data_IF_710842114146
#
_entry.id   IF_710842114146
#
_cell.length_a   1.000
_cell.length_b   1.000
_cell.length_c   1.000
_cell.angle_alpha   90.00
_cell.angle_beta   90.00
_cell.angle_gamma   90.00
#
_symmetry.space_group_name_H-M   'P 1'
#
loop_
_entity.id
_entity.type
_entity.pdbx_description
1 polymer ?
#
# COMPACT_ATOMS: atom_id res chain seq x y z
N UNK A 1 13.97 78.85 -12.76
CA UNK A 1 14.33 77.25 -13.07
C UNK A 1 13.73 76.89 -12.16
N UNK A 2 13.04 76.07 -11.93
CA UNK A 2 12.47 75.46 -11.12
C UNK A 2 12.73 74.05 -10.91
N UNK A 3 13.60 73.52 -10.08
CA UNK A 3 13.87 71.55 -10.30
C UNK A 3 12.19 71.34 -9.69
N UNK A 4 11.69 70.51 -10.49
CA UNK A 4 10.74 69.59 -10.20
C UNK A 4 10.94 68.72 -9.25
N UNK A 5 11.54 68.11 -8.25
CA UNK A 5 11.63 66.93 -7.65
C UNK A 5 10.81 66.04 -7.45
N UNK A 6 10.92 65.28 -8.22
CA UNK A 6 10.12 63.51 -8.14
C UNK A 6 10.10 63.08 -6.78
N UNK A 7 8.77 62.97 -6.10
CA UNK A 7 8.73 62.05 -5.43
C UNK A 7 9.14 60.79 -5.05
N UNK A 8 9.73 60.59 -3.88
CA UNK A 8 10.43 59.14 -3.52
C UNK A 8 9.27 57.60 -3.65
N UNK A 9 8.60 58.12 -3.55
CA UNK A 9 7.37 57.45 -3.75
C UNK A 9 6.90 56.23 -5.25
N UNK A 10 6.63 57.66 -6.24
CA UNK A 10 6.96 57.22 -7.51
C UNK A 10 7.94 56.77 -8.14
N UNK A 11 9.18 57.15 -7.50
CA UNK A 11 10.92 56.49 -8.00
C UNK A 11 10.83 55.45 -7.51
N UNK A 12 10.02 54.75 -6.12
CA UNK A 12 10.02 53.19 -6.29
C UNK A 12 9.10 52.54 -6.58
N UNK A 13 7.71 53.25 -7.48
CA UNK A 13 7.04 52.90 -8.22
C UNK A 13 7.42 52.37 -9.46
N UNK A 14 8.10 53.17 -10.09
CA UNK A 14 9.05 53.51 -11.46
C UNK A 14 9.72 51.75 -11.19
N UNK A 15 10.57 51.95 -10.03
CA UNK A 15 11.16 50.49 -9.94
C UNK A 15 10.78 49.56 -10.42
N UNK A 16 9.68 49.60 -9.25
CA UNK A 16 9.01 48.13 -8.98
C UNK A 16 8.27 47.73 -10.77
N UNK A 17 7.32 48.75 -11.48
CA UNK A 17 7.16 48.53 -12.84
C UNK A 17 8.46 47.68 -13.47
N UNK A 18 9.61 48.40 -13.73
CA UNK A 18 10.34 48.54 -14.44
C UNK A 18 11.19 46.98 -14.20
N UNK A 19 11.06 46.59 -12.99
CA UNK A 19 11.50 44.81 -12.09
C UNK A 19 10.58 44.01 -12.73
N UNK A 20 9.27 44.55 -12.71
CA UNK A 20 8.22 43.61 -13.70
C UNK A 20 8.03 43.43 -15.23
N UNK A 21 8.73 44.14 -15.89
CA UNK A 21 9.51 44.14 -17.19
C UNK A 21 10.69 43.38 -17.42
N UNK A 22 11.20 42.81 -16.57
CA UNK A 22 12.74 42.88 -16.99
C UNK A 22 12.87 41.45 -17.57
N UNK A 23 11.92 40.84 -18.05
CA UNK A 23 11.84 39.75 -19.03
C UNK A 23 12.17 40.31 -20.53
N UNK A 24 11.56 41.29 -20.76
CA UNK A 24 11.89 41.85 -21.96
C UNK A 24 13.20 42.19 -22.29
N UNK A 25 13.74 42.71 -23.53
CA UNK A 25 14.93 42.99 -24.09
C UNK A 25 14.94 44.54 -23.15
N UNK A 26 16.53 44.58 -22.70
CA UNK A 26 16.65 45.70 -22.63
C UNK A 26 16.23 47.67 -23.71
N UNK A 27 16.48 47.40 -24.53
CA UNK A 27 15.61 48.73 -25.69
C UNK A 27 14.24 48.66 -25.42
N UNK A 28 13.27 47.48 -25.45
CA UNK A 28 12.25 47.52 -25.16
C UNK A 28 11.57 48.19 -23.75
N UNK A 29 12.75 47.75 -22.39
CA UNK A 29 12.06 48.19 -21.25
C UNK A 29 12.10 49.55 -21.49
N UNK A 30 13.69 50.68 -22.04
CA UNK A 30 13.78 51.50 -21.43
C UNK A 30 12.61 52.12 -22.96
N UNK A 31 12.39 51.89 -23.82
CA UNK A 31 11.62 52.69 -25.28
C UNK A 31 10.41 52.94 -23.63
N UNK A 32 9.80 51.72 -23.06
CA UNK A 32 8.35 51.83 -22.47
C UNK A 32 8.45 52.22 -21.07
N UNK A 33 9.13 52.67 -20.61
CA UNK A 33 9.52 53.46 -19.32
C UNK A 33 10.32 54.46 -19.36
N UNK A 34 10.79 55.19 -20.65
CA UNK A 34 11.33 55.99 -21.13
C UNK A 34 9.91 57.46 -20.32
N UNK A 35 10.50 58.21 -19.18
CA UNK A 35 9.46 59.84 -19.16
C UNK A 35 8.67 58.92 -18.06
N UNK A 36 8.51 57.83 -17.53
CA UNK A 36 7.53 57.13 -16.74
C UNK A 36 7.45 58.08 -15.34
N UNK A 37 8.65 58.78 -14.98
CA UNK A 37 9.09 58.93 -13.39
C UNK A 37 8.00 60.03 -13.51
N UNK A 38 8.56 61.21 -14.76
CA UNK A 38 8.09 62.47 -15.07
C UNK A 38 6.38 62.96 -15.19
N UNK A 39 5.93 61.85 -15.98
CA UNK A 39 4.90 62.08 -16.36
C UNK A 39 3.74 61.59 -15.02
N UNK A 40 4.37 60.75 -14.19
CA UNK A 40 3.73 60.13 -13.33
C UNK A 40 3.54 61.70 -11.79
N UNK A 41 4.99 61.83 -12.02
CA UNK A 41 5.07 63.29 -10.79
C UNK A 41 4.41 64.58 -11.82
N UNK A 42 3.91 64.58 -12.91
CA UNK A 42 2.92 65.66 -13.59
C UNK A 42 1.40 65.36 -13.17
N UNK A 43 1.21 64.10 -13.35
CA UNK A 43 -0.33 63.50 -13.44
C UNK A 43 -0.83 63.56 -11.81
N UNK A 44 0.52 63.54 -10.53
CA UNK A 44 -0.18 63.25 -9.07
C UNK A 44 0.15 64.51 -8.58
N UNK A 45 0.47 65.68 -9.11
CA UNK A 45 1.21 66.95 -9.15
C UNK A 45 -0.20 67.56 -8.91
N UNK A 46 -1.26 66.91 -9.60
CA UNK A 46 -2.44 67.46 -10.31
C UNK A 46 -3.74 66.87 -9.12
N UNK A 47 -3.63 65.90 -8.74
CA UNK A 47 -4.65 65.03 -7.97
C UNK A 47 -3.74 64.01 -6.57
N UNK A 48 -3.27 65.24 -5.61
CA UNK A 48 -1.90 64.17 -4.54
C UNK A 48 -3.01 63.08 -4.18
N UNK A 49 -4.58 63.88 -4.17
CA UNK A 49 -5.30 62.33 -3.13
C UNK A 49 -5.26 60.79 -4.20
N UNK A 50 -4.84 60.81 -5.01
CA UNK A 50 -4.80 59.70 -6.35
C UNK A 50 -3.86 58.47 -5.76
N UNK A 51 -4.91 57.20 -5.36
CA UNK A 51 -3.61 56.02 -4.77
C UNK A 51 -2.66 56.05 -6.31
N UNK A 52 -1.12 55.89 -5.88
CA UNK A 52 -0.52 54.89 -7.08
C UNK A 52 -1.42 53.08 -6.97
N UNK A 53 -1.41 52.81 -8.49
CA UNK A 53 -2.03 51.33 -8.45
C UNK A 53 -0.62 50.63 -8.15
N UNK A 54 -1.36 49.29 -8.92
CA UNK A 54 -0.04 48.40 -8.16
C UNK A 54 0.60 47.87 -9.28
N UNK A 55 2.03 47.82 -9.09
CA UNK A 55 3.12 48.03 -9.70
C UNK A 55 2.95 47.15 -11.06
N UNK A 56 2.51 45.74 -10.93
CA UNK A 56 2.57 44.53 -11.35
C UNK A 56 1.31 44.73 -11.95
N UNK A 57 0.24 45.17 -11.98
CA UNK A 57 -1.05 45.25 -12.62
C UNK A 57 -0.56 46.44 -13.70
N UNK A 58 -0.02 47.40 -13.37
CA UNK A 58 0.41 48.46 -14.13
C UNK A 58 1.31 47.88 -15.51
N UNK A 59 2.17 47.41 -15.09
CA UNK A 59 3.12 46.89 -16.01
C UNK A 59 2.74 45.34 -16.80
N UNK A 60 1.76 44.98 -16.32
CA UNK A 60 0.94 44.02 -17.46
C UNK A 60 0.05 45.11 -18.46
N UNK A 61 -0.78 46.13 -17.96
CA UNK A 61 -1.27 47.60 -18.69
C UNK A 61 -0.08 47.88 -19.79
N UNK A 62 0.80 48.04 -19.40
CA UNK A 62 2.12 48.46 -20.15
C UNK A 62 2.15 47.57 -21.29
N UNK A 63 2.06 46.90 -20.69
CA UNK A 63 2.57 45.50 -21.89
C UNK A 63 1.39 45.12 -22.72
N UNK A 64 0.23 45.34 -22.26
CA UNK A 64 -1.13 44.99 -23.16
C UNK A 64 -1.49 45.85 -24.03
N UNK A 65 -0.80 47.44 -23.74
CA UNK A 65 -1.18 48.40 -24.40
C UNK A 65 0.35 48.46 -25.60
N UNK A 66 1.40 47.99 -25.40
CA UNK A 66 1.73 47.87 -26.63
C UNK A 66 2.04 46.15 -27.02
N UNK A 67 0.98 46.15 -26.94
CA UNK A 67 0.54 44.29 -27.71
C UNK A 67 1.89 43.63 -27.76
N UNK A 68 2.85 43.36 -26.38
CA UNK A 68 3.34 42.68 -26.05
C UNK A 68 2.87 41.01 -25.36
N UNK A 69 3.38 40.05 -25.80
CA UNK A 69 2.84 39.08 -24.86
C UNK A 69 2.87 38.40 -23.27
N UNK A 70 2.19 37.86 -22.65
CA UNK A 70 2.14 37.80 -20.93
C UNK A 70 3.41 36.97 -20.95
N UNK A 71 3.81 37.39 -19.59
CA UNK A 71 5.34 36.65 -19.31
C UNK A 71 5.32 35.10 -19.19
N UNK A 72 5.77 34.49 -20.30
CA UNK A 72 5.96 33.04 -20.44
C UNK A 72 6.84 32.80 -18.62
N UNK A 73 6.38 31.49 -18.12
CA UNK A 73 7.88 31.16 -17.11
C UNK A 73 8.57 30.11 -17.99
N UNK A 74 10.36 31.19 -18.23
CA UNK A 74 11.03 30.43 -19.31
C UNK A 74 11.74 28.98 -18.56
N UNK A 75 12.01 28.30 -19.62
CA UNK A 75 12.79 26.97 -18.67
C UNK A 75 13.59 27.41 -18.53
N UNK A 76 14.95 28.40 -18.68
CA UNK A 76 16.07 28.98 -17.94
C UNK A 76 15.75 29.27 -16.61
N UNK A 77 14.59 30.02 -16.15
CA UNK A 77 14.30 30.22 -14.94
C UNK A 77 14.24 29.24 -14.10
N UNK A 78 13.39 27.64 -14.12
CA UNK A 78 13.35 27.02 -13.41
C UNK A 78 14.92 26.03 -13.31
N UNK A 79 15.52 26.21 -14.59
CA UNK A 79 17.20 25.66 -14.24
C UNK A 79 17.96 26.09 -13.48
N UNK A 80 18.24 27.92 -13.19
CA UNK A 80 18.37 28.50 -12.10
C UNK A 80 18.04 28.40 -10.66
N UNK A 81 16.71 28.23 -10.29
CA UNK A 81 16.17 27.97 -9.11
C UNK A 81 16.52 26.38 -8.60
N UNK A 82 16.58 25.59 -9.52
CA UNK A 82 16.94 24.04 -9.41
C UNK A 82 18.74 23.74 -9.20
N UNK A 83 19.54 24.92 -9.83
CA UNK A 83 20.75 25.23 -9.35
C UNK A 83 21.06 25.57 -7.99
N UNK A 84 20.21 27.12 -7.61
CA UNK A 84 20.40 27.45 -6.48
C UNK A 84 20.00 26.30 -5.52
N UNK A 85 19.10 25.54 -5.90
CA UNK A 85 18.64 24.65 -4.42
C UNK A 85 19.70 23.75 -4.48
N UNK A 86 20.42 23.03 -5.41
CA UNK A 86 21.50 22.10 -5.87
C UNK A 86 22.53 22.57 -4.73
N UNK A 87 22.80 24.10 -4.90
CA UNK A 87 23.98 23.95 -4.29
C UNK A 87 23.75 24.32 -3.15
N UNK A 88 23.18 25.31 -2.72
CA UNK A 88 23.02 25.38 -1.20
C UNK A 88 22.23 23.87 -0.11
N UNK A 89 21.95 23.00 -0.67
CA UNK A 89 21.84 21.69 -0.31
C UNK A 89 23.24 21.12 -0.40
N UNK A 90 24.19 21.33 -1.59
CA UNK A 90 25.71 20.53 -1.03
C UNK A 90 26.00 21.18 -0.12
N UNK A 91 26.08 22.61 0.00
CA UNK A 91 26.96 23.34 0.76
C UNK A 91 26.34 22.79 2.70
N UNK A 92 24.63 23.06 2.69
CA UNK A 92 24.13 22.10 4.07
C UNK A 92 24.68 20.87 4.26
N UNK A 93 25.05 20.39 3.20
CA UNK A 93 25.37 18.52 3.49
C UNK A 93 26.86 18.23 3.80
N UNK A 94 27.57 19.38 3.38
CA UNK A 94 29.32 19.45 3.39
C UNK A 94 29.29 20.20 5.32
N UNK A 95 28.34 21.07 5.59
CA UNK A 95 28.46 21.51 6.99
C UNK A 95 28.14 20.66 8.11
N UNK A 96 27.34 20.18 7.77
CA UNK A 96 26.76 18.49 8.42
C UNK A 96 27.91 17.41 8.32
N UNK A 97 28.45 17.01 7.40
CA UNK A 97 29.47 15.92 7.14
C UNK A 97 30.77 16.49 8.53
N UNK A 98 31.04 17.63 8.29
CA UNK A 98 32.12 18.17 8.55
C UNK A 98 31.86 18.43 10.58
N UNK A 99 30.38 18.53 10.93
CA UNK A 99 30.14 18.39 12.58
C UNK A 99 30.20 17.09 12.59
N UNK A 100 29.28 16.07 12.19
CA UNK A 100 29.30 14.66 11.87
C UNK A 100 31.00 13.87 12.35
N UNK A 101 31.76 14.52 11.33
CA UNK A 101 33.37 14.31 11.60
C UNK A 101 34.20 14.68 12.75
N UNK A 102 33.76 15.61 13.39
CA UNK A 102 34.21 16.07 14.58
C UNK A 102 34.03 15.12 16.01
N UNK A 103 32.95 14.34 15.38
CA UNK A 103 32.68 14.03 16.49
C UNK A 103 33.30 11.88 16.39
N UNK A 104 34.14 11.95 17.44
CA UNK A 104 34.46 10.55 17.21
C UNK A 104 33.43 9.36 16.68
N UNK A 105 32.35 9.38 17.96
CA UNK A 105 30.88 8.74 17.38
C UNK A 105 30.65 8.66 16.11
N UNK A 106 30.56 9.78 15.34
CA UNK A 106 30.16 10.11 14.10
C UNK A 106 31.29 9.49 13.24
N UNK A 107 32.67 9.42 13.46
CA UNK A 107 33.35 8.76 12.87
C UNK A 107 33.50 7.51 12.48
N UNK A 108 33.38 6.81 13.06
CA UNK A 108 32.91 5.16 13.56
C UNK A 108 31.58 5.35 12.88
N UNK A 109 30.10 5.97 12.94
CA UNK A 109 29.24 5.51 11.77
C UNK A 109 29.49 5.73 10.46
N UNK A 110 30.38 6.83 10.27
CA UNK A 110 31.03 7.24 8.95
C UNK A 110 31.58 6.18 8.34
N UNK A 111 32.76 5.52 9.18
CA UNK A 111 32.95 4.19 8.69
C UNK A 111 32.35 3.07 8.20
N UNK A 112 31.33 2.85 9.70
CA UNK A 112 31.00 1.77 9.01
C UNK A 112 29.75 1.49 8.37
N UNK A 113 29.13 3.03 7.35
CA UNK A 113 28.23 3.10 6.31
C UNK A 113 29.32 3.06 4.67
N UNK A 114 30.83 3.59 5.20
CA UNK A 114 31.67 3.77 4.23
C UNK A 114 31.57 1.80 3.63
N UNK A 115 31.78 1.55 5.17
CA UNK A 115 31.79 -0.20 5.14
C UNK A 115 30.82 -1.09 4.25
N UNK A 116 29.82 -0.25 4.41
CA UNK A 116 28.31 -0.98 3.67
C UNK A 116 28.33 -0.69 2.11
N UNK A 117 29.38 -0.34 1.86
CA UNK A 117 29.33 0.55 -0.03
C UNK A 117 29.27 -1.01 -0.57
N UNK A 118 29.62 -2.09 -0.69
CA UNK A 118 29.44 -2.97 -1.11
C UNK A 118 28.24 -3.38 -0.93
N UNK A 119 27.36 -3.25 0.05
CA UNK A 119 25.76 -4.02 0.40
C UNK A 119 24.77 -3.47 -0.72
N UNK A 120 25.10 -1.65 -0.48
CA UNK A 120 24.56 -0.57 -1.13
C UNK A 120 24.48 -1.06 -3.04
N UNK A 121 25.59 -1.71 -3.53
CA UNK A 121 25.25 -1.56 -4.96
C UNK A 121 24.62 -3.22 -5.55
N UNK A 122 24.79 -3.86 -4.19
CA UNK A 122 23.59 -5.28 -4.52
C UNK A 122 22.13 -4.30 -4.06
N UNK A 123 22.21 -3.37 -3.12
CA UNK A 123 20.62 -2.97 -3.05
C UNK A 123 20.14 -2.37 -4.19
N UNK A 124 20.85 -1.70 -4.94
CA UNK A 124 20.80 -0.98 -6.26
C UNK A 124 20.43 -1.72 -7.34
N UNK A 125 21.36 -2.85 -7.79
CA UNK A 125 20.91 -3.75 -8.72
C UNK A 125 19.18 -4.50 -8.30
N UNK A 126 19.19 -5.00 -7.29
CA UNK A 126 18.34 -5.60 -6.75
C UNK A 126 16.87 -4.67 -7.09
N UNK A 127 16.89 -3.62 -6.92
CA UNK A 127 15.92 -1.99 -7.06
C UNK A 127 15.89 -2.57 -8.86
N UNK A 128 16.98 -2.11 -9.25
CA UNK A 128 16.34 -2.22 -11.25
C UNK A 128 16.28 -3.33 -11.41
N UNK A 129 16.53 -4.61 -10.98
CA UNK A 129 15.96 -5.87 -12.03
C UNK A 129 14.81 -6.18 -11.88
N UNK A 130 14.22 -5.48 -10.40
CA UNK A 130 12.99 -5.67 -9.37
C UNK A 130 11.72 -4.96 -10.77
N UNK A 131 12.15 -3.87 -10.54
CA UNK A 131 11.47 -2.96 -11.63
C UNK A 131 11.11 -3.49 -12.94
N UNK A 132 12.57 -4.15 -13.87
CA UNK A 132 12.40 -4.73 -14.80
C UNK A 132 11.43 -5.81 -14.91
N UNK A 133 11.38 -7.05 -13.81
CA UNK A 133 10.63 -7.87 -13.72
C UNK A 133 9.17 -7.56 -14.18
N UNK A 134 9.03 -6.33 -12.82
CA UNK A 134 7.72 -5.61 -13.17
C UNK A 134 7.19 -5.10 -14.53
N UNK A 135 8.38 -4.75 -15.05
CA UNK A 135 7.86 -3.87 -16.03
C UNK A 135 7.28 -5.25 -17.30
N UNK A 136 7.85 -6.43 -16.88
CA UNK A 136 7.29 -7.86 -17.77
C UNK A 136 6.28 -8.50 -17.66
N UNK A 137 5.74 -7.61 -16.11
CA UNK A 137 4.90 -8.76 -15.51
C UNK A 137 5.90 -10.15 -14.95
N UNK A 138 6.95 -10.39 -14.85
CA UNK A 138 7.20 -11.43 -14.49
C UNK A 138 8.12 -11.66 -12.73
N UNK A 139 7.00 -10.57 -12.18
CA UNK A 139 7.55 -10.19 -10.35
C UNK A 139 6.30 -11.54 -9.41
N UNK A 140 7.44 -12.08 -9.05
CA UNK A 140 6.70 -13.05 -7.90
C UNK A 140 6.73 -12.66 -6.37
N UNK A 141 7.55 -11.65 -6.44
CA UNK A 141 7.82 -10.74 -4.44
C UNK A 141 9.10 -10.48 -4.36
N UNK A 142 9.71 -9.98 -3.32
CA UNK A 142 10.98 -9.58 -3.37
C UNK A 142 11.82 -10.03 -4.09
N UNK A 143 11.94 -12.01 -4.15
CA UNK A 143 12.84 -12.20 -4.72
C UNK A 143 12.67 -12.64 -6.12
N UNK A 144 13.74 -13.38 -6.79
CA UNK A 144 13.64 -14.30 -7.88
C UNK A 144 12.53 -15.08 -7.98
N UNK A 145 11.57 -15.54 -8.61
CA UNK A 145 11.03 -16.94 -8.82
C UNK A 145 12.04 -17.56 -9.42
N UNK A 146 12.23 -17.41 -10.65
CA UNK A 146 12.97 -18.50 -11.22
C UNK A 146 14.71 -18.47 -11.23
N UNK A 147 15.31 -19.94 -12.02
CA UNK A 147 16.59 -19.54 -11.97
C UNK A 147 17.48 -18.33 -13.05
N UNK A 148 16.91 -18.24 -13.95
CA UNK A 148 16.69 -17.25 -15.09
C UNK A 148 16.86 -15.62 -14.49
N UNK A 149 15.73 -15.25 -13.49
CA UNK A 149 15.96 -13.70 -12.90
C UNK A 149 17.25 -13.66 -11.61
N UNK A 150 17.59 -15.19 -11.45
CA UNK A 150 18.97 -15.25 -10.57
C UNK A 150 19.76 -14.89 -11.24
N UNK A 151 19.93 -15.52 -12.63
CA UNK A 151 21.08 -15.09 -13.13
C UNK A 151 20.82 -13.70 -13.85
N UNK A 152 20.08 -12.79 -13.77
CA UNK A 152 19.41 -11.21 -14.03
C UNK A 152 20.24 -10.85 -12.76
N UNK A 153 19.97 -11.12 -11.83
CA UNK A 153 20.17 -10.20 -10.73
C UNK A 153 21.61 -10.48 -10.55
N UNK A 154 22.45 -11.81 -10.45
CA UNK A 154 23.81 -11.79 -10.47
C UNK A 154 24.92 -10.94 -11.32
N UNK A 155 24.18 -10.76 -13.05
CA UNK A 155 24.87 -10.27 -13.67
C UNK A 155 24.65 -8.58 -13.45
N UNK A 156 23.56 -7.82 -13.08
CA UNK A 156 23.35 -6.50 -12.42
C UNK A 156 23.74 -6.28 -11.37
N UNK A 157 24.02 -7.20 -10.25
CA UNK A 157 25.17 -6.95 -9.15
C UNK A 157 26.38 -6.77 -9.62
N UNK A 158 26.85 -7.32 -10.55
CA UNK A 158 28.01 -7.39 -11.25
C UNK A 158 28.37 -6.07 -11.68
N UNK A 159 27.33 -5.58 -12.85
CA UNK A 159 27.96 -4.59 -13.32
C UNK A 159 27.68 -3.11 -12.14
N UNK A 160 26.44 -3.75 -11.36
CA UNK A 160 26.61 -2.31 -10.76
C UNK A 160 27.93 -2.23 -9.86
N UNK A 161 28.32 -3.40 -9.22
CA UNK A 161 29.90 -2.89 -8.54
C UNK A 161 30.66 -2.57 -9.49
N UNK A 162 30.74 -2.96 -10.53
CA UNK A 162 31.98 -2.53 -11.51
C UNK A 162 31.67 -1.08 -12.11
N UNK A 163 30.61 -0.90 -12.19
CA UNK A 163 29.95 0.82 -12.11
C UNK A 163 30.22 1.44 -10.70
N UNK A 164 30.05 0.88 -10.06
CA UNK A 164 30.54 1.78 -8.43
C UNK A 164 31.55 1.70 -7.61
N UNK A 165 32.73 0.65 -8.50
CA UNK A 165 33.84 0.75 -8.16
C UNK A 165 34.58 2.09 -9.46
N UNK A 166 33.93 2.50 -10.16
CA UNK A 166 34.00 4.12 -10.96
C UNK A 166 35.09 3.45 -11.97
N UNK A 167 35.19 1.79 -12.53
CA UNK A 167 36.20 1.40 -13.72
C UNK A 167 35.72 1.57 -14.83
N UNK A 168 34.91 2.24 -15.09
CA UNK A 168 33.98 2.55 -16.34
C UNK A 168 34.39 4.45 -16.81
N UNK A 169 34.88 5.25 -15.26
CA UNK A 169 35.58 5.91 -15.57
C UNK A 169 35.13 7.60 -16.83
N UNK A 170 33.87 7.74 -16.87
CA UNK A 170 33.29 8.56 -17.94
C UNK A 170 33.00 9.68 -17.33
N UNK A 171 33.43 11.45 -17.16
CA UNK A 171 32.77 12.21 -15.95
C UNK A 171 31.30 12.36 -17.02
N UNK A 172 31.01 11.92 -18.15
CA UNK A 172 29.55 11.95 -18.37
C UNK A 172 28.43 11.12 -17.76
N UNK A 173 28.94 9.59 -17.25
CA UNK A 173 28.55 8.94 -16.50
C UNK A 173 27.79 9.27 -15.07
N UNK A 174 28.60 10.37 -14.82
CA UNK A 174 27.92 10.48 -13.03
C UNK A 174 27.18 11.06 -13.04
N UNK A 175 26.20 11.85 -13.50
CA UNK A 175 24.98 11.93 -13.42
C UNK A 175 23.81 10.73 -13.96
N UNK A 176 24.44 9.90 -14.03
CA UNK A 176 23.56 9.04 -13.89
C UNK A 176 23.27 7.81 -13.59
N UNK A 177 24.91 7.51 -12.67
CA UNK A 177 25.18 7.17 -10.97
C UNK A 177 24.53 8.02 -9.85
N UNK A 178 24.28 9.05 -10.19
CA UNK A 178 23.51 9.72 -9.21
C UNK A 178 21.93 9.63 -9.37
N UNK A 179 21.52 9.93 -10.30
CA UNK A 179 20.68 9.61 -10.76
C UNK A 179 20.26 7.59 -10.36
N UNK A 180 20.54 7.18 -10.58
CA UNK A 180 20.42 5.84 -10.33
C UNK A 180 20.57 5.44 -8.78
N UNK A 181 21.92 6.01 -8.01
CA UNK A 181 21.32 6.18 -6.63
C UNK A 181 20.33 6.94 -5.87
N UNK A 182 19.77 8.01 -6.34
CA UNK A 182 18.71 9.02 -5.83
C UNK A 182 17.18 7.57 -6.25
N UNK A 183 16.96 7.38 -7.20
CA UNK A 183 16.17 6.09 -7.73
C UNK A 183 16.19 4.86 -6.96
N UNK A 184 17.29 4.76 -6.76
CA UNK A 184 17.28 3.75 -5.68
C UNK A 184 16.81 4.10 -4.46
N UNK A 185 17.17 4.93 -3.52
CA UNK A 185 16.66 5.38 -2.27
C UNK A 185 15.02 5.92 -2.50
N UNK A 186 14.97 6.39 -3.44
CA UNK A 186 13.38 6.84 -3.57
C UNK A 186 12.70 5.56 -3.91
N UNK A 187 12.78 4.89 -4.44
CA UNK A 187 12.29 3.26 -4.78
C UNK A 187 12.66 2.40 -4.06
N UNK A 188 13.62 2.37 -3.00
CA UNK A 188 13.29 1.10 -2.29
C UNK A 188 12.47 1.08 -1.33
N UNK A 189 11.89 1.90 -0.68
CA UNK A 189 10.32 2.17 0.58
C UNK A 189 9.29 1.58 -0.43
N UNK A 190 8.90 1.97 -1.70
CA UNK A 190 7.69 1.41 -2.84
C UNK A 190 8.14 0.24 -3.24
N UNK A 191 8.85 0.01 -3.66
CA UNK A 191 9.59 -1.61 -3.67
C UNK A 191 8.91 -2.81 -2.71
N UNK A 192 9.75 -2.05 -1.93
CA UNK A 192 9.76 -2.78 -0.73
C UNK A 192 7.95 -3.05 -0.02
N UNK A 193 7.59 -2.23 -0.15
CA UNK A 193 5.54 -2.37 0.03
C UNK A 193 4.91 -2.80 -0.29
N UNK A 194 5.47 -2.45 -2.14
CA UNK A 194 4.94 -3.45 -2.88
C UNK A 194 5.46 -4.84 -3.18
N UNK A 195 6.75 -5.19 -3.07
CA UNK A 195 6.86 -6.87 -2.98
C UNK A 195 6.54 -7.37 -2.16
N UNK A 196 6.35 -7.10 -0.91
CA UNK A 196 5.46 -7.70 0.61
C UNK A 196 4.26 -7.32 0.17
N UNK A 197 3.77 -6.21 0.04
CA UNK A 197 2.11 -6.37 -0.42
C UNK A 197 1.70 -7.26 -1.83
N UNK A 198 2.80 -7.61 -2.26
CA UNK A 198 2.14 -8.90 -3.48
C UNK A 198 2.53 -10.10 -2.73
N UNK A 199 3.58 -10.24 -1.70
CA UNK A 199 4.03 -11.72 -1.53
C UNK A 199 2.95 -11.81 -0.25
N UNK A 200 2.76 -10.95 0.39
CA UNK A 200 0.86 -10.92 1.65
C UNK A 200 -0.18 -11.03 0.38
N UNK A 201 -0.38 -10.40 -0.86
CA UNK A 201 -1.75 -10.36 -1.84
C UNK A 201 -1.93 -11.86 -2.47
N UNK A 202 -1.07 -12.44 -2.41
CA UNK A 202 -1.41 -13.70 -2.98
C UNK A 202 -1.44 -14.54 -2.36
N UNK A 203 -1.28 -14.30 -0.57
CA UNK A 203 -1.44 -14.98 0.16
C UNK A 203 -2.84 -14.55 1.01
N UNK A 204 -3.00 -13.21 0.76
CA UNK A 204 -4.61 -13.06 1.43
C UNK A 204 -6.02 -12.61 0.46
N UNK A 205 -5.28 -13.01 -0.96
CA UNK A 205 -6.52 -13.54 -1.74
C UNK A 205 -7.50 -14.58 -0.82
N UNK A 206 -6.58 -15.41 -0.65
CA UNK A 206 -6.93 -16.48 0.43
C UNK A 206 -6.96 -16.81 1.89
N UNK A 207 -5.98 -15.61 2.40
CA UNK A 207 -6.32 -15.38 3.62
C UNK A 207 -6.95 -14.14 4.00
N UNK A 208 -7.94 -14.04 4.60
CA UNK A 208 -8.85 -13.03 5.30
C UNK A 208 -7.63 -12.29 6.33
N UNK A 209 -7.10 -11.21 6.66
CA UNK A 209 -6.76 -10.55 7.57
C UNK A 209 -7.40 -11.19 8.89
N UNK A 210 -6.55 -12.28 9.32
CA UNK A 210 -6.57 -12.23 11.12
C UNK A 210 -6.59 -10.65 11.99
N UNK A 211 -7.61 -9.97 11.62
CA UNK A 211 -7.72 -9.26 12.42
C UNK A 211 -7.65 -10.10 13.62
N UNK A 212 -7.29 -9.60 15.02
CA UNK A 212 -7.60 -9.92 16.17
C UNK A 212 -9.27 -9.23 16.05
N UNK A 213 -10.39 -10.63 15.49
CA UNK A 213 -11.86 -10.62 15.68
C UNK A 213 -12.12 -10.78 17.35
N UNK A 214 -12.69 -10.37 17.80
CA UNK A 214 -13.11 -10.67 18.84
C UNK A 214 -13.87 -12.39 18.68
N UNK A 215 -13.48 -13.27 18.98
CA UNK A 215 -13.71 -14.69 18.79
C UNK A 215 -14.94 -14.52 18.11
N UNK A 216 -14.86 -14.72 16.90
CA UNK A 216 -16.23 -14.36 16.08
C UNK A 216 -17.16 -16.25 16.40
N UNK A 217 -17.88 -16.25 17.03
CA UNK A 217 -18.66 -17.21 17.78
C UNK A 217 -19.34 -17.76 16.76
N UNK A 218 -19.47 -17.26 15.58
CA UNK A 218 -20.40 -17.30 14.02
C UNK A 218 -20.14 -18.83 13.68
N UNK A 219 -21.64 -19.74 13.77
CA UNK A 219 -21.78 -21.05 13.41
C UNK A 219 -21.67 -21.84 14.37
N UNK A 220 -21.83 -22.89 14.16
CA UNK A 220 -21.70 -24.50 14.74
C UNK A 220 -20.73 -24.58 15.52
N UNK A 221 -21.00 -24.19 17.22
CA UNK A 221 -19.97 -25.21 18.54
C UNK A 221 -20.70 -26.28 19.13
N UNK A 222 -20.05 -27.44 19.38
CA UNK A 222 -20.33 -28.21 20.55
C UNK A 222 -19.14 -28.23 21.59
N UNK A 223 -19.92 -27.99 22.57
CA UNK A 223 -19.36 -28.28 23.44
C UNK A 223 -18.09 -27.17 23.73
N UNK A 224 -17.88 -26.42 22.85
CA UNK A 224 -17.10 -25.69 23.10
C UNK A 224 -15.91 -25.91 22.23
N UNK A 225 -16.15 -26.63 21.54
CA UNK A 225 -15.59 -27.54 20.24
C UNK A 225 -15.79 -26.82 18.75
N UNK A 226 -15.26 -26.33 17.45
CA UNK A 226 -16.10 -25.73 16.21
C UNK A 226 -16.55 -27.61 15.41
N UNK A 227 -17.74 -27.24 15.74
CA UNK A 227 -18.22 -27.94 14.13
C UNK A 227 -17.69 -28.14 13.14
N UNK A 228 -16.51 -28.59 12.63
CA UNK A 228 -16.12 -28.47 11.08
C UNK A 228 -17.46 -28.96 9.99
N UNK A 229 -17.69 -30.31 10.30
CA UNK A 229 -18.86 -30.86 9.34
C UNK A 229 -20.10 -31.54 10.05
N UNK A 230 -21.25 -31.99 9.67
CA UNK A 230 -22.33 -32.46 10.13
C UNK A 230 -22.97 -33.57 9.48
N UNK A 231 -22.79 -34.56 10.02
CA UNK A 231 -23.25 -35.86 9.01
C UNK A 231 -24.57 -36.19 9.58
N UNK A 232 -25.91 -36.44 8.73
CA UNK A 232 -27.05 -36.80 9.25
C UNK A 232 -27.09 -37.95 8.58
N UNK A 233 -28.45 -38.85 9.48
CA UNK A 233 -28.29 -39.91 9.20
C UNK A 233 -30.11 -39.97 9.69
N UNK A 234 -31.14 -40.91 8.46
CA UNK A 234 -32.36 -41.39 8.84
C UNK A 234 -31.99 -42.26 9.80
N UNK A 235 -33.90 -42.22 10.70
CA UNK A 235 -34.50 -42.78 11.52
C UNK A 235 -34.30 -44.75 11.58
N UNK A 236 -33.71 -45.11 10.40
CA UNK A 236 -33.42 -46.17 10.12
C UNK A 236 -31.73 -46.51 10.50
N UNK A 237 -30.91 -45.15 10.67
CA UNK A 237 -29.49 -45.20 11.08
C UNK A 237 -28.69 -45.16 9.50
N UNK A 238 -29.84 -44.57 8.35
CA UNK A 238 -28.60 -44.37 7.02
C UNK A 238 -28.37 -43.23 6.81
N UNK A 239 -27.25 -43.18 6.18
CA UNK A 239 -26.73 -41.31 5.90
C UNK A 239 -27.51 -41.21 4.63
N UNK A 240 -28.28 -39.24 4.96
CA UNK A 240 -28.84 -38.40 4.05
C UNK A 240 -27.28 -37.86 3.93
N UNK A 241 -27.72 -37.39 2.73
CA UNK A 241 -26.39 -36.45 1.55
C UNK A 241 -27.53 -35.57 0.79
N UNK A 242 -26.72 -34.65 0.73
CA UNK A 242 -27.09 -32.92 -0.29
C UNK A 242 -27.77 -32.54 0.86
N UNK A 243 -28.41 -32.82 2.11
CA UNK A 243 -29.58 -32.15 2.96
C UNK A 243 -28.96 -30.69 3.57
N UNK A 244 -30.20 -29.98 3.53
CA UNK A 244 -30.51 -28.54 3.87
C UNK A 244 -30.52 -28.70 5.31
N UNK A 245 -29.68 -27.98 6.47
CA UNK A 245 -30.34 -27.49 7.60
C UNK A 245 -30.39 -26.24 7.90
N UNK A 246 -31.63 -25.65 8.49
CA UNK A 246 -31.79 -24.54 9.40
C UNK A 246 -31.91 -24.49 10.46
N UNK A 247 -32.09 -23.76 11.35
CA UNK A 247 -32.13 -23.13 12.69
C UNK A 247 -33.99 -23.14 12.73
N UNK A 248 -34.28 -22.79 14.11
CA UNK A 248 -35.41 -22.49 14.36
C UNK A 248 -36.32 -21.08 13.92
N UNK A 249 -35.35 -20.23 13.49
CA UNK A 249 -35.31 -18.72 12.46
C UNK A 249 -35.10 -19.27 11.42
N UNK A 250 -34.97 -19.94 10.55
CA UNK A 250 -35.11 -20.59 9.63
C UNK A 250 -34.06 -20.27 8.87
N UNK A 251 -32.76 -19.52 9.73
CA UNK A 251 -31.87 -19.21 9.39
C UNK A 251 -30.93 -20.25 8.74
N UNK A 252 -30.16 -20.67 8.00
CA UNK A 252 -28.89 -20.95 7.43
C UNK A 252 -28.18 -21.91 7.93
N UNK A 253 -28.11 -22.65 8.56
CA UNK A 253 -26.69 -23.57 9.80
C UNK A 253 -25.99 -23.66 8.93
N UNK A 254 -24.32 -22.83 9.62
CA UNK A 254 -23.36 -22.88 9.33
C UNK A 254 -22.47 -23.98 10.08
N UNK A 255 -20.99 -24.44 9.64
CA UNK A 255 -20.31 -24.67 10.50
C UNK A 255 -19.11 -23.43 11.13
N UNK A 256 -18.41 -23.44 12.25
CA UNK A 256 -17.88 -22.44 12.37
C UNK A 256 -16.52 -22.36 11.75
N UNK A 257 -16.50 -23.29 10.61
CA UNK A 257 -15.14 -22.95 9.52
C UNK A 257 -15.16 -22.91 8.02
N UNK A 258 -16.28 -22.12 8.25
CA UNK A 258 -16.65 -22.02 6.56
C UNK A 258 -15.95 -21.69 5.55
N UNK A 259 -15.36 -22.10 4.48
CA UNK A 259 -14.12 -22.18 3.90
C UNK A 259 -12.45 -22.67 4.22
N UNK A 260 -12.96 -22.78 5.61
CA UNK A 260 -11.34 -23.52 6.03
C UNK A 260 -11.06 -24.69 5.39
N UNK A 261 -9.67 -24.99 5.58
CA UNK A 261 -8.39 -26.22 5.43
C UNK A 261 -8.57 -26.71 6.08
N UNK A 262 -8.85 -28.39 6.06
CA UNK A 262 -8.99 -29.62 7.07
C UNK A 262 -8.53 -30.64 6.12
N UNK A 263 -8.23 -31.88 7.12
CA UNK A 263 -8.15 -32.70 6.74
C UNK A 263 -9.41 -33.83 6.23
N UNK A 264 -8.92 -34.15 4.83
CA UNK A 264 -10.11 -34.93 3.89
C UNK A 264 -9.93 -35.96 4.06
N UNK A 265 -8.83 -36.63 4.75
CA UNK A 265 -8.70 -38.23 5.62
C UNK A 265 -8.67 -38.15 6.87
N UNK A 266 -9.49 -39.32 6.90
CA UNK A 266 -9.22 -39.63 8.82
C UNK A 266 -8.18 -39.58 9.58
N UNK A 267 -7.08 -40.29 8.69
CA UNK A 267 -5.69 -40.42 9.06
C UNK A 267 -4.69 -38.83 8.48
N UNK A 268 -5.22 -37.90 8.39
CA UNK A 268 -4.73 -36.53 7.75
C UNK A 268 -3.95 -36.86 6.29
N UNK A 269 -3.49 -37.99 5.66
CA UNK A 269 -2.86 -38.13 4.82
C UNK A 269 -3.12 -37.06 3.50
N UNK A 270 -4.14 -36.68 3.49
CA UNK A 270 -4.75 -35.47 2.52
C UNK A 270 -5.47 -34.60 3.28
N UNK A 271 -5.09 -33.02 2.64
CA UNK A 271 -5.52 -31.94 3.31
C UNK A 271 -6.85 -31.70 2.05
N UNK A 272 -7.59 -30.88 2.52
CA UNK A 272 -8.56 -30.22 1.43
C UNK A 272 -9.15 -28.80 2.06
N UNK A 273 -9.63 -28.20 1.38
CA UNK A 273 -10.75 -27.04 1.40
C UNK A 273 -12.20 -27.28 1.02
N UNK A 274 -13.18 -27.02 2.48
CA UNK A 274 -14.37 -27.40 2.45
C UNK A 274 -15.03 -26.20 1.04
N UNK A 275 -15.99 -26.90 0.14
CA UNK A 275 -16.44 -26.19 -0.96
C UNK A 275 -17.66 -26.10 -0.66
N UNK A 276 -18.65 -24.92 -0.88
CA UNK A 276 -19.95 -24.86 -0.82
C UNK A 276 -20.76 -25.78 -2.26
N UNK A 277 -21.67 -26.26 -1.56
CA UNK A 277 -23.01 -27.21 -2.52
C UNK A 277 -23.17 -25.74 -3.58
N UNK A 278 -23.63 -26.07 -4.89
CA UNK A 278 -24.21 -24.57 -5.83
C UNK A 278 -25.87 -25.72 -5.90
N UNK A 279 -26.62 -24.26 -5.82
CA UNK A 279 -27.75 -24.44 -6.04
C UNK A 279 -28.61 -24.46 -7.56
N UNK A 280 -29.59 -24.45 -7.64
CA UNK A 280 -30.15 -24.63 -8.86
C UNK A 280 -30.37 -23.32 -9.71
N UNK A 281 -30.19 -22.14 -8.78
CA UNK A 281 -30.11 -21.11 -9.22
C UNK A 281 -28.45 -19.81 -9.42
N UNK A 282 -27.62 -20.95 -9.00
CA UNK A 282 -26.17 -21.09 -9.06
C UNK A 282 -25.52 -20.46 -8.07
N UNK A 283 -26.55 -20.10 -7.26
CA UNK A 283 -25.79 -19.39 -5.63
C UNK A 283 -25.19 -20.23 -4.61
N UNK A 284 -24.42 -20.19 -4.15
CA UNK A 284 -23.38 -21.26 -2.95
C UNK A 284 -23.83 -21.02 -1.58
N UNK A 285 -24.39 -22.52 -1.20
CA UNK A 285 -25.02 -23.16 -0.35
C UNK A 285 -23.97 -23.82 0.72
N UNK A 286 -23.54 -22.88 1.89
CA UNK A 286 -23.14 -23.69 3.55
C UNK A 286 -23.75 -24.73 4.02
N UNK A 287 -24.96 -24.83 4.22
CA UNK A 287 -25.74 -25.22 4.89
C UNK A 287 -26.45 -26.64 4.22
N UNK A 288 -25.59 -27.26 3.52
CA UNK A 288 -25.57 -28.44 2.52
C UNK A 288 -24.89 -29.39 3.20
N UNK A 289 -25.05 -30.24 3.58
CA UNK A 289 -24.49 -31.57 4.50
C UNK A 289 -24.67 -33.08 3.61
N UNK A 290 -23.50 -33.74 4.04
CA UNK A 290 -22.38 -33.45 4.28
C UNK A 290 -21.15 -32.25 3.66
N UNK A 291 -20.31 -31.09 4.52
CA UNK A 291 -19.73 -30.71 3.42
C UNK A 291 -18.67 -31.38 2.79
N UNK A 292 -18.52 -30.81 1.25
CA UNK A 292 -17.61 -31.64 0.31
C UNK A 292 -16.49 -30.24 0.63
N UNK A 293 -15.10 -31.46 0.44
CA UNK A 293 -13.86 -30.49 0.50
C UNK A 293 -13.00 -30.99 -1.40
N UNK A 294 -12.27 -29.94 -2.01
CA UNK A 294 -11.49 -30.09 -2.66
C UNK A 294 -10.51 -30.13 -2.04
N UNK A 295 -9.81 -31.35 -2.99
CA UNK A 295 -8.36 -31.92 -2.66
C UNK A 295 -7.65 -30.61 -2.65
N UNK A 296 -6.10 -30.32 -1.91
CA UNK A 296 -5.27 -29.42 -1.69
C UNK A 296 -4.60 -30.01 -2.34
N UNK A 297 -3.32 -29.61 -3.17
CA UNK A 297 -1.90 -29.98 -3.08
C UNK A 297 -1.13 -30.30 -1.46
N UNK A 298 0.08 -30.98 -1.33
CA UNK A 298 1.14 -30.62 -0.05
C UNK A 298 1.03 -29.86 -0.02
N UNK A 299 1.87 -29.52 -1.13
CA UNK A 299 3.34 -28.53 -1.12
C UNK A 299 2.72 -26.81 -1.88
N UNK A 300 1.23 -26.92 -1.90
CA UNK A 300 0.55 -25.73 -2.75
C UNK A 300 -0.44 -25.09 -1.25
N UNK A 301 -0.65 -24.41 -0.93
CA UNK A 301 -1.60 -23.63 -0.11
C UNK A 301 -2.65 -23.36 -1.32
N UNK A 302 -3.13 -23.88 -2.28
CA UNK A 302 -4.17 -23.77 -3.14
C UNK A 302 -4.97 -25.13 -3.98
N UNK A 303 -6.20 -25.09 -4.05
CA UNK A 303 -7.09 -26.41 -4.59
C UNK A 303 -5.97 -27.02 -5.51
N UNK A 304 -5.96 -28.33 -5.93
CA UNK A 304 -5.56 -28.94 -6.78
C UNK A 304 -5.97 -28.66 -8.10
N UNK A 305 -5.49 -28.37 -9.41
CA UNK A 305 -6.18 -27.84 -10.77
C UNK A 305 -6.99 -29.02 -11.32
N UNK A 306 -8.20 -28.65 -11.16
CA UNK A 306 -8.82 -29.81 -11.59
C UNK A 306 -9.63 -30.65 -10.82
N UNK A 307 -9.69 -30.67 -9.78
CA UNK A 307 -10.26 -31.12 -8.19
C UNK A 307 -11.59 -31.51 -8.38
N UNK A 308 -12.30 -31.92 -7.88
CA UNK A 308 -13.62 -32.01 -7.59
C UNK A 308 -13.98 -32.18 -6.38
N UNK A 309 -15.17 -31.59 -5.80
CA UNK A 309 -15.70 -31.99 -4.10
C UNK A 309 -15.81 -33.12 -4.24
N UNK A 310 -15.22 -34.11 -3.28
CA UNK A 310 -15.43 -35.04 -2.47
C UNK A 310 -15.61 -34.74 -1.15
N UNK A 311 -16.78 -36.18 -0.80
CA UNK A 311 -17.14 -36.24 0.73
C UNK A 311 -16.27 -36.83 1.44
N UNK A 312 -16.24 -35.90 2.48
CA UNK A 312 -15.25 -36.84 3.75
C UNK A 312 -16.03 -38.19 3.92
N UNK A 313 -15.27 -39.29 4.67
CA UNK A 313 -15.88 -40.35 5.00
C UNK A 313 -16.53 -40.28 6.56
N UNK A 314 -17.61 -40.51 6.14
CA UNK A 314 -18.48 -40.59 7.43
C UNK A 314 -18.16 -41.56 8.74
N UNK A 315 -18.43 -40.88 10.14
CA UNK A 315 -18.07 -41.94 11.24
C UNK A 315 -18.62 -43.18 11.25
N UNK A 316 -20.18 -42.83 10.71
CA UNK A 316 -20.45 -44.14 11.20
C UNK A 316 -21.21 -44.82 9.50
N UNK A 317 -21.05 -46.27 9.19
CA UNK A 317 -21.65 -46.33 8.00
C UNK A 317 -23.17 -46.77 7.97
N UNK A 318 -23.44 -46.68 9.37
CA UNK A 318 -24.90 -46.50 10.23
C UNK A 318 -24.95 -46.34 11.33
N UNK A 319 -26.00 -45.27 11.92
CA UNK A 319 -26.13 -45.22 13.27
C UNK A 319 -27.08 -45.59 13.96
N UNK A 320 -27.07 -45.55 15.07
CA UNK A 320 -28.01 -46.44 15.82
C UNK A 320 -29.23 -46.48 15.67
N UNK A 321 -30.22 -46.92 15.81
CA UNK A 321 -31.89 -47.05 15.24
C UNK A 321 -32.11 -45.71 15.94
N UNK A 322 -33.39 -44.89 15.62
CA UNK A 322 -34.21 -44.42 16.56
C UNK A 322 -35.65 -44.96 16.61
N UNK A 323 -35.61 -45.43 17.81
CA UNK A 323 -37.53 -45.85 18.28
C UNK A 323 -38.12 -44.94 18.90
N UNK A 324 -38.97 -43.99 18.38
CA UNK A 324 -39.98 -43.48 19.07
C UNK A 324 -40.75 -43.88 19.78
N UNK A 325 -41.33 -45.14 19.47
CA UNK A 325 -42.37 -45.70 20.33
C UNK A 325 -41.97 -46.11 21.43
N UNK A 326 -40.56 -46.57 21.72
CA UNK A 326 -39.87 -47.07 22.78
C UNK A 326 -39.97 -45.77 24.10
N UNK A 327 -39.64 -44.73 23.16
CA UNK A 327 -39.43 -43.41 24.36
C UNK A 327 -40.97 -42.92 25.07
N UNK A 328 -42.00 -42.91 24.42
CA UNK A 328 -43.50 -42.82 24.67
C UNK A 328 -43.46 -43.70 25.73
N UNK A 329 -43.22 -45.09 25.78
CA UNK A 329 -43.32 -46.01 26.85
C UNK A 329 -42.37 -45.89 28.27
N UNK A 330 -41.42 -45.14 27.99
CA UNK A 330 -40.54 -44.85 29.10
C UNK A 330 -40.54 -43.06 29.92
N UNK A 331 -41.20 -42.58 29.20
CA UNK A 331 -41.40 -40.90 29.44
C UNK A 331 -42.50 -41.37 30.65
N UNK A 332 -43.52 -42.00 30.15
CA UNK A 332 -44.78 -42.15 30.95
C UNK A 332 -44.56 -42.88 32.63
N UNK A 333 -43.46 -43.10 32.82
CA UNK A 333 -43.06 -44.31 34.11
C UNK A 333 -42.27 -43.35 35.18
N UNK A 334 -41.38 -42.11 34.41
CA UNK A 334 -40.80 -41.11 35.61
C UNK A 334 -39.91 -40.41 35.18
N UNK A 335 -40.51 -39.26 35.30
CA UNK A 335 -39.27 -38.24 35.47
C UNK A 335 -39.89 -37.68 36.53
N UNK A 336 -39.06 -37.82 37.88
CA UNK A 336 -39.23 -36.90 39.11
C UNK A 336 -37.71 -36.02 38.67
N UNK A 337 -37.73 -34.81 38.70
CA UNK A 337 -36.83 -34.07 38.75
C UNK A 337 -36.17 -33.86 39.91
N UNK A 338 -35.45 -34.79 40.45
CA UNK A 338 -34.59 -34.86 41.86
C UNK A 338 -33.13 -32.83 41.52
N UNK A 339 -34.25 -31.96 42.17
CA UNK A 339 -33.25 -30.94 42.44
C UNK A 339 -33.47 -30.26 44.08
N UNK A 340 -32.55 -30.76 44.51
CA UNK A 340 -32.37 -30.30 45.69
C UNK A 340 -30.73 -30.05 46.42
N UNK A 341 -30.44 -28.63 45.93
CA UNK A 341 -29.12 -28.22 46.10
C UNK A 341 -29.27 -27.64 47.27
N UNK A 342 -28.49 -28.02 48.32
CA UNK A 342 -28.04 -27.65 49.43
C UNK A 342 -27.46 -25.83 49.02
N UNK A 343 -28.04 -24.83 49.57
CA UNK A 343 -27.81 -23.65 49.76
C UNK A 343 -27.36 -22.95 51.46
N UNK A 344 -26.15 -23.34 52.08
CA UNK A 344 -25.30 -23.10 53.17
C UNK A 344 -25.51 -21.30 52.61
N UNK A 345 -26.18 -20.44 53.29
CA UNK A 345 -26.05 -19.45 53.38
C UNK A 345 -25.61 -19.29 54.83
N UNK A 346 -24.07 -18.83 55.63
CA UNK A 346 -23.55 -18.34 56.36
C UNK A 346 -24.00 -16.24 56.35
N UNK A 347 -24.74 -16.17 57.39
CA UNK A 347 -25.08 -14.30 57.32
C UNK A 347 -25.12 -14.33 58.51
N UNK A 348 -24.18 -13.54 59.43
CA UNK A 348 -24.79 -12.99 60.66
C UNK A 348 -25.46 -12.08 60.68
N UNK A 349 -26.17 -12.67 62.30
CA UNK A 349 -26.18 -11.78 63.27
C UNK A 349 -27.31 -12.30 64.67
#
# INVERSE_FOLDING_TARGET
MNATTVPVEIVSFAARVRAALSDLPAEELDDLTEGLEADLAEAYAEDLARELPDPVEYAAELRAAAGLPEPQPTQAGLRRTLAAVSADLRESGRRCLEAVRRNPAGRGVLDLLVSLRPLWWVVRAWVAVWLLAAFFGAEGGATPTSSAWWLVLLAAALVSIQWGRGVWGARRIVPLLVLGNVAAVVLLAPVVVFADGRSNSMSTVYAEPVVQEPQDLTGLYADGRQVTNVFVYDAKGRQLRDVQLFDSEGEPLRTSVVGGSGCLTQDCAATGFWSPAVMADGSRAWNVFPLRMIRADPDLVSPLAGAVPQARKAPFAQAPVVDRTATGRRSALGVVLDGSGDQVARGNQ
#
